data_IF_374666909853
#
_entry.id   IF_374666909853
#
_cell.length_a   1.000
_cell.length_b   1.000
_cell.length_c   1.000
_cell.angle_alpha   90.00
_cell.angle_beta   90.00
_cell.angle_gamma   90.00
#
_symmetry.space_group_name_H-M   'P 1'
#
loop_
_entity.id
_entity.type
_entity.pdbx_description
1 polymer ?
#
# COMPACT_ATOMS: atom_id res chain seq x y z
N UNK A 1 -18.22 4.88 20.87
CA UNK A 1 -17.65 4.05 22.27
C UNK A 1 -18.00 2.72 22.32
N UNK A 2 -16.32 2.29 21.89
CA UNK A 2 -17.02 0.71 20.96
C UNK A 2 -16.42 -0.37 22.57
N UNK A 3 -17.45 -1.27 22.55
CA UNK A 3 -17.04 -1.57 23.89
C UNK A 3 -16.21 -2.92 24.07
N UNK A 4 -15.27 -2.58 24.85
CA UNK A 4 -13.80 -3.73 24.68
C UNK A 4 -14.41 -4.94 24.83
N UNK A 5 -14.95 -5.49 24.62
CA UNK A 5 -15.29 -6.83 24.42
C UNK A 5 -15.28 -6.92 23.10
N UNK A 6 -15.79 -5.26 22.13
CA UNK A 6 -16.36 -5.91 20.67
C UNK A 6 -15.21 -5.10 19.86
N UNK A 7 -14.25 -4.49 20.51
CA UNK A 7 -12.99 -4.21 20.26
C UNK A 7 -12.15 -5.78 20.02
N UNK A 8 -11.99 -6.15 21.05
CA UNK A 8 -11.51 -7.69 20.95
C UNK A 8 -11.94 -8.53 19.72
N UNK A 9 -13.34 -8.32 19.74
CA UNK A 9 -13.36 -9.09 18.32
C UNK A 9 -13.31 -8.96 17.06
N UNK A 10 -13.33 -7.92 16.98
CA UNK A 10 -12.75 -6.88 15.50
C UNK A 10 -11.58 -7.38 15.65
N UNK A 11 -10.42 -7.14 16.68
CA UNK A 11 -9.05 -7.79 16.40
C UNK A 11 -8.94 -8.71 16.37
N UNK A 12 -9.48 -9.73 16.82
CA UNK A 12 -9.71 -11.37 16.42
C UNK A 12 -10.04 -11.66 14.90
N UNK A 13 -11.29 -10.95 14.53
CA UNK A 13 -11.44 -11.35 12.89
C UNK A 13 -10.76 -10.57 11.90
N UNK A 14 -10.12 -9.19 12.42
CA UNK A 14 -8.90 -8.82 11.42
C UNK A 14 -7.96 -10.17 11.41
N UNK A 15 -7.23 -10.55 12.46
CA UNK A 15 -6.48 -11.53 12.40
C UNK A 15 -6.70 -12.58 11.78
N UNK A 16 -7.86 -13.45 12.15
CA UNK A 16 -8.08 -14.38 11.64
C UNK A 16 -7.93 -14.40 9.91
N UNK A 17 -9.07 -13.17 9.43
CA UNK A 17 -8.92 -12.88 8.11
C UNK A 17 -7.15 -12.48 7.35
N UNK A 18 -6.46 -12.43 8.42
CA UNK A 18 -5.20 -11.71 7.60
C UNK A 18 -4.35 -13.00 7.47
N UNK A 19 -4.66 -14.48 8.44
CA UNK A 19 -3.99 -15.68 8.68
C UNK A 19 -4.26 -16.15 7.30
N UNK A 20 -5.41 -16.14 6.75
CA UNK A 20 -5.84 -16.96 5.28
C UNK A 20 -5.07 -16.18 3.99
N UNK A 21 -4.19 -15.03 3.98
CA UNK A 21 -3.44 -14.53 3.03
C UNK A 21 -2.42 -14.91 2.20
N UNK A 22 -1.78 -16.26 3.20
CA UNK A 22 -0.75 -17.47 2.04
C UNK A 22 -1.76 -17.90 0.73
N UNK A 23 -2.24 -17.60 0.50
CA UNK A 23 -3.00 -18.26 -0.49
C UNK A 23 -2.87 -17.85 -1.91
N UNK A 24 -3.99 -16.02 -1.37
CA UNK A 24 -4.10 -15.03 -2.54
C UNK A 24 -2.83 -14.82 -3.28
N UNK A 25 -1.53 -14.84 -2.85
CA UNK A 25 -0.47 -14.12 -3.37
C UNK A 25 0.03 -15.47 -4.31
N UNK A 26 -0.48 -16.38 -4.34
CA UNK A 26 -0.26 -18.14 -4.65
C UNK A 26 -0.76 -18.34 -6.29
N UNK A 27 -2.18 -18.15 -5.62
CA UNK A 27 -2.69 -18.09 -6.66
C UNK A 27 -2.60 -17.31 -8.39
N UNK A 28 -2.43 -15.63 -7.64
CA UNK A 28 -2.06 -15.08 -9.12
C UNK A 28 -0.63 -15.11 -9.22
N UNK A 29 0.26 -15.55 -8.49
CA UNK A 29 1.71 -15.99 -8.95
C UNK A 29 1.41 -17.25 -10.00
N UNK A 30 0.63 -18.26 -9.59
CA UNK A 30 0.34 -19.24 -10.38
C UNK A 30 0.20 -19.17 -12.03
N UNK A 31 -1.20 -18.27 -12.25
CA UNK A 31 -1.43 -17.80 -13.26
C UNK A 31 -0.88 -17.19 -14.03
N UNK A 32 0.28 -16.19 -13.71
CA UNK A 32 1.05 -15.45 -13.96
C UNK A 32 2.47 -16.31 -13.88
N UNK A 33 2.86 -17.09 -13.99
CA UNK A 33 4.29 -18.14 -14.02
C UNK A 33 3.36 -19.31 -14.77
N UNK A 34 2.34 -19.63 -14.92
CA UNK A 34 2.00 -20.49 -16.06
C UNK A 34 1.26 -19.94 -17.12
N UNK A 35 1.96 -18.69 -17.59
CA UNK A 35 1.51 -17.96 -18.92
C UNK A 35 3.21 -18.52 -19.22
N UNK A 36 2.79 -18.86 -20.79
CA UNK A 36 4.35 -18.68 -21.84
C UNK A 36 5.16 -18.03 -22.07
N UNK A 37 4.79 -16.84 -21.80
CA UNK A 37 5.33 -15.52 -22.27
C UNK A 37 6.05 -14.34 -20.88
N UNK A 38 7.33 -14.59 -20.91
CA UNK A 38 8.09 -14.32 -20.17
C UNK A 38 7.91 -12.52 -20.17
N UNK A 39 6.91 -11.99 -21.12
CA UNK A 39 6.61 -10.45 -21.49
C UNK A 39 5.61 -10.08 -20.62
N UNK A 40 5.03 -10.73 -19.80
CA UNK A 40 3.67 -10.33 -18.72
C UNK A 40 4.42 -10.53 -17.38
N UNK A 41 5.63 -11.51 -17.47
CA UNK A 41 6.37 -11.36 -15.97
C UNK A 41 7.18 -9.97 -15.79
N UNK A 42 7.62 -9.55 -16.93
CA UNK A 42 8.58 -8.29 -16.70
C UNK A 42 7.07 -7.08 -16.74
N UNK A 43 5.74 -7.08 -17.56
CA UNK A 43 4.81 -5.93 -16.85
C UNK A 43 4.05 -6.28 -15.51
N UNK A 44 4.17 -7.22 -15.01
CA UNK A 44 4.18 -7.36 -13.80
C UNK A 44 5.53 -6.43 -12.29
N UNK A 45 6.37 -6.68 -12.39
CA UNK A 45 7.82 -5.98 -12.18
C UNK A 45 7.34 -4.88 -12.30
N UNK A 46 7.43 -4.38 -13.37
CA UNK A 46 7.15 -2.72 -13.61
C UNK A 46 6.21 -2.25 -13.00
N UNK A 47 4.81 -2.68 -12.78
CA UNK A 47 3.76 -2.38 -11.92
C UNK A 47 3.70 -2.21 -10.93
N UNK A 48 4.39 -3.27 -9.93
CA UNK A 48 4.91 -3.33 -8.61
C UNK A 48 5.73 -2.15 -8.10
N UNK A 49 6.67 -1.49 -9.05
CA UNK A 49 7.50 0.05 -9.02
C UNK A 49 6.79 0.75 -9.00
N UNK A 50 5.69 0.54 -10.15
CA UNK A 50 5.07 2.04 -10.46
C UNK A 50 4.18 1.96 -9.21
N UNK A 51 3.38 0.97 -8.77
CA UNK A 51 2.41 1.25 -7.58
C UNK A 51 3.17 1.57 -6.27
N UNK A 52 4.35 0.99 -6.26
CA UNK A 52 4.85 1.76 -5.01
C UNK A 52 5.71 2.98 -4.94
N UNK A 53 5.69 3.54 -6.29
CA UNK A 53 6.39 4.92 -6.98
C UNK A 53 5.56 6.01 -6.25
N UNK A 54 4.32 5.49 -6.05
CA UNK A 54 3.03 6.71 -6.09
C UNK A 54 3.08 7.30 -4.82
N UNK A 55 2.98 6.31 -3.76
CA UNK A 55 2.81 7.17 -2.40
C UNK A 55 4.29 7.27 -1.94
N UNK A 56 5.47 7.48 -2.58
CA UNK A 56 6.38 7.83 -1.87
C UNK A 56 6.65 9.76 -2.95
N UNK A 57 5.94 9.21 -4.24
CA UNK A 57 5.91 10.77 -4.87
C UNK A 57 4.86 11.72 -4.08
N UNK A 58 3.71 11.14 -3.60
CA UNK A 58 2.47 11.73 -2.81
C UNK A 58 2.87 12.47 -1.47
N UNK A 59 3.75 11.32 -0.96
CA UNK A 59 4.27 12.02 0.50
C UNK A 59 5.31 13.21 0.20
N UNK A 60 6.16 12.80 -0.58
CA UNK A 60 7.23 13.70 -0.77
C UNK A 60 6.28 15.29 -1.61
N UNK A 61 5.34 15.48 -2.23
CA UNK A 61 4.57 16.63 -2.44
C UNK A 61 3.70 16.99 -1.43
N UNK A 62 3.11 16.66 -0.72
CA UNK A 62 2.61 16.51 0.44
C UNK A 62 3.44 17.78 1.26
N UNK A 63 4.90 16.85 1.99
CA UNK A 63 5.83 17.49 2.47
C UNK A 63 6.55 18.76 1.67
N UNK A 64 6.81 18.65 0.51
CA UNK A 64 7.25 19.93 0.06
C UNK A 64 6.01 20.56 -0.04
N UNK A 65 4.95 21.06 -0.12
CA UNK A 65 3.87 21.66 -0.43
C UNK A 65 3.47 22.42 1.39
N UNK A 66 3.71 21.77 2.46
CA UNK A 66 4.08 21.72 3.56
C UNK A 66 4.89 22.73 3.79
N UNK A 67 5.84 22.39 3.80
CA UNK A 67 7.49 23.34 3.82
C UNK A 67 7.36 24.63 3.24
N UNK A 68 6.68 24.71 2.21
CA UNK A 68 6.45 25.75 1.07
C UNK A 68 5.34 26.95 2.21
N UNK A 69 4.43 26.34 2.10
CA UNK A 69 3.75 27.06 2.88
C UNK A 69 3.91 27.90 4.46
N UNK A 70 4.61 26.88 5.19
CA UNK A 70 5.20 27.30 6.56
C UNK A 70 6.47 28.60 6.19
N UNK A 71 7.51 28.20 5.07
CA UNK A 71 8.15 29.22 5.15
C UNK A 71 7.73 30.44 4.75
N UNK A 72 6.51 30.35 3.98
CA UNK A 72 6.42 32.03 3.37
C UNK A 72 5.62 32.29 4.34
N UNK A 73 4.81 31.74 5.51
CA UNK A 73 4.43 32.74 7.22
C UNK A 73 5.43 33.23 7.95
N UNK A 74 6.87 32.79 8.07
CA UNK A 74 8.10 33.12 8.67
C UNK A 74 8.97 34.05 7.84
N UNK A 75 8.32 34.92 6.44
CA UNK A 75 9.26 35.57 5.97
C UNK A 75 8.20 36.92 5.71
N UNK A 76 6.95 36.86 6.63
CA UNK A 76 5.47 37.60 6.25
C UNK A 76 5.82 38.13 7.82
N UNK A 77 6.15 37.69 8.47
CA UNK A 77 6.46 38.08 10.36
C UNK A 77 7.78 38.89 10.27
#
# INVERSE_FOLDING_TARGET
>A
MINSRRKLLVIFLVLFVSLNAEGQCAMCRAVLESGEDQSTAEGINNGIIYLMAIPYVLIGGILFYIYKTYSKKTKAN
#
